data_IF_614342556368
#
_entry.id   IF_614342556368
#
_cell.length_a   1.000
_cell.length_b   1.000
_cell.length_c   1.000
_cell.angle_alpha   90.00
_cell.angle_beta   90.00
_cell.angle_gamma   90.00
#
_symmetry.space_group_name_H-M   'P 1'
#
loop_
_entity.id
_entity.type
_entity.pdbx_description
1 polymer ?
#
# COMPACT_ATOMS: atom_id res chain seq x y z
N UNK A 1 46.28 -10.59 10.11
CA UNK A 1 47.50 -10.01 11.20
C UNK A 1 48.94 -10.85 10.60
N UNK A 2 48.89 -11.55 11.85
CA UNK A 2 49.85 -11.94 13.04
C UNK A 2 50.19 -12.87 11.80
N UNK A 3 49.43 -14.25 11.33
CA UNK A 3 49.97 -15.13 10.62
C UNK A 3 50.82 -14.42 9.01
N UNK A 4 50.27 -13.25 8.30
CA UNK A 4 50.87 -12.56 7.45
C UNK A 4 52.30 -11.76 7.69
N UNK A 5 52.62 -11.42 9.13
CA UNK A 5 53.82 -11.14 9.53
C UNK A 5 54.31 -11.79 10.08
N UNK A 6 54.26 -13.19 10.46
CA UNK A 6 54.92 -14.41 10.42
C UNK A 6 55.63 -15.05 9.06
N UNK A 7 55.01 -15.13 8.29
CA UNK A 7 55.35 -15.40 6.76
C UNK A 7 56.25 -14.45 6.14
N UNK A 8 55.78 -12.94 6.48
CA UNK A 8 56.70 -12.03 6.03
C UNK A 8 57.84 -12.15 6.43
N UNK A 9 58.20 -12.49 7.54
CA UNK A 9 59.41 -12.90 8.50
C UNK A 9 60.08 -13.88 7.98
N UNK A 10 59.45 -15.02 7.99
CA UNK A 10 60.35 -16.53 7.73
C UNK A 10 60.44 -16.69 6.03
N UNK A 11 59.35 -16.32 5.14
CA UNK A 11 59.69 -16.38 3.77
C UNK A 11 59.92 -15.26 2.90
N UNK A 12 60.23 -14.13 3.59
CA UNK A 12 60.72 -12.77 3.08
C UNK A 12 59.47 -12.17 2.18
N UNK A 13 58.11 -12.98 2.08
CA UNK A 13 56.95 -12.03 1.03
C UNK A 13 56.16 -11.00 1.93
N UNK A 14 56.03 -10.11 0.94
CA UNK A 14 55.76 -8.49 1.43
C UNK A 14 54.52 -8.69 1.08
N UNK A 15 53.45 -9.41 1.98
CA UNK A 15 52.00 -9.53 2.13
C UNK A 15 50.95 -8.87 2.56
N UNK A 16 51.70 -8.01 4.17
CA UNK A 16 50.87 -7.47 5.14
C UNK A 16 50.67 -6.50 4.52
N UNK A 17 50.90 -5.54 3.50
CA UNK A 17 49.91 -4.01 3.17
C UNK A 17 48.94 -5.20 2.17
N UNK A 18 48.47 -6.16 1.86
CA UNK A 18 47.26 -7.08 0.76
C UNK A 18 46.60 -7.32 1.86
N UNK A 19 47.30 -8.35 2.93
CA UNK A 19 46.30 -8.72 4.12
C UNK A 19 45.63 -7.88 4.65
N UNK A 20 46.14 -6.16 4.92
CA UNK A 20 45.71 -5.20 5.56
C UNK A 20 44.30 -4.78 4.89
N UNK A 21 44.88 -4.27 3.45
CA UNK A 21 44.16 -4.55 2.31
C UNK A 21 42.44 -4.84 2.64
N UNK A 22 42.69 -6.22 2.19
CA UNK A 22 41.66 -7.23 2.66
C UNK A 22 40.92 -7.09 4.10
N UNK A 23 41.46 -6.91 4.88
CA UNK A 23 41.05 -7.29 6.43
C UNK A 23 40.08 -5.64 6.42
N UNK A 24 40.55 -4.56 5.80
CA UNK A 24 40.05 -3.52 5.80
C UNK A 24 38.52 -3.08 5.15
N UNK A 25 38.88 -3.43 4.03
CA UNK A 25 37.61 -3.99 3.03
C UNK A 25 36.48 -4.94 3.81
N UNK A 26 36.95 -5.86 4.50
CA UNK A 26 36.12 -6.79 4.83
C UNK A 26 35.19 -6.23 6.22
N UNK A 27 36.43 -5.45 6.82
CA UNK A 27 35.49 -4.24 7.83
C UNK A 27 34.97 -3.20 7.39
N UNK A 28 35.27 -2.59 6.34
CA UNK A 28 33.92 -1.79 5.54
C UNK A 28 33.07 -2.19 5.35
N UNK A 29 32.89 -3.68 4.60
CA UNK A 29 31.47 -4.19 4.36
C UNK A 29 30.72 -4.68 5.77
N UNK A 30 31.34 -5.13 6.29
CA UNK A 30 30.72 -5.10 7.54
C UNK A 30 30.15 -4.25 8.49
N UNK A 31 30.73 -2.82 8.33
CA UNK A 31 30.23 -1.63 8.86
C UNK A 31 29.20 -1.12 8.02
N UNK A 32 29.17 -1.09 6.61
CA UNK A 32 28.32 -0.74 5.78
C UNK A 32 26.71 -2.06 6.26
N UNK A 33 27.21 -3.17 6.04
CA UNK A 33 26.00 -4.12 6.24
C UNK A 33 25.31 -3.76 7.44
N UNK A 34 25.93 -3.59 8.75
CA UNK A 34 25.62 -3.54 10.14
C UNK A 34 24.71 -1.88 10.00
N UNK A 35 24.80 -0.69 9.28
CA UNK A 35 24.77 0.55 8.98
C UNK A 35 23.00 0.61 8.64
N UNK A 36 23.12 -0.79 7.44
CA UNK A 36 21.99 -0.71 6.86
C UNK A 36 20.88 -1.81 7.80
N UNK A 37 21.32 -2.71 8.36
CA UNK A 37 20.48 -3.67 9.08
C UNK A 37 19.71 -2.87 9.96
N UNK A 38 20.68 -1.65 10.81
CA UNK A 38 19.83 -0.96 11.55
C UNK A 38 18.97 0.46 10.88
N UNK A 39 19.06 0.54 9.73
CA UNK A 39 18.72 2.23 9.69
C UNK A 39 17.16 1.29 8.05
N UNK A 40 17.23 -0.21 8.08
CA UNK A 40 16.45 -0.22 7.37
C UNK A 40 15.06 -0.54 7.97
N UNK A 41 15.17 -0.79 9.37
CA UNK A 41 14.11 -0.82 9.85
C UNK A 41 13.16 0.70 9.59
N UNK A 42 14.11 1.52 10.40
CA UNK A 42 13.67 3.37 10.55
C UNK A 42 13.24 3.79 9.02
N UNK A 43 13.38 3.69 7.96
CA UNK A 43 13.08 3.89 7.17
C UNK A 43 11.40 2.94 6.93
N UNK A 44 11.08 2.22 7.22
CA UNK A 44 10.22 1.06 6.86
C UNK A 44 10.46 0.42 5.50
N UNK A 45 10.01 -1.07 5.70
CA UNK A 45 9.97 -2.07 4.80
C UNK A 45 8.69 -2.58 4.35
N UNK A 46 8.66 -2.98 3.66
CA UNK A 46 7.33 -3.22 3.24
C UNK A 46 6.74 -4.19 3.87
N UNK A 47 5.48 -4.48 4.31
CA UNK A 47 4.72 -6.26 4.79
C UNK A 47 4.93 -7.31 3.74
N UNK A 48 4.73 -8.27 4.79
CA UNK A 48 4.91 -9.14 3.62
C UNK A 48 4.05 -9.40 2.84
N UNK A 49 3.53 -10.20 2.17
CA UNK A 49 2.07 -10.20 1.36
C UNK A 49 0.89 -11.09 1.91
N UNK A 50 1.86 -12.02 2.62
CA UNK A 50 0.95 -13.29 3.74
C UNK A 50 -0.03 -12.01 4.89
N UNK A 51 0.95 -11.39 4.96
CA UNK A 51 0.18 -10.83 6.69
C UNK A 51 -0.41 -9.30 5.69
N UNK A 52 -0.28 -8.95 4.31
CA UNK A 52 -1.22 -8.36 3.89
C UNK A 52 -2.92 -8.72 3.68
N UNK A 53 -2.48 -9.71 2.98
CA UNK A 53 -3.84 -10.93 3.09
C UNK A 53 -4.52 -11.02 4.56
N UNK A 54 -3.74 -11.33 5.95
CA UNK A 54 -4.46 -11.73 6.91
C UNK A 54 -5.22 -10.58 7.15
N UNK A 55 -4.62 -9.54 7.27
CA UNK A 55 -5.12 -8.35 7.56
C UNK A 55 -6.43 -8.20 6.85
N UNK A 56 -6.22 -8.27 5.27
CA UNK A 56 -7.80 -7.88 4.45
C UNK A 56 -8.56 -8.93 4.95
N UNK A 57 -8.25 -10.32 5.23
CA UNK A 57 -9.45 -11.53 5.38
C UNK A 57 -10.18 -11.19 6.73
N UNK A 58 -9.11 -10.79 7.35
CA UNK A 58 -9.78 -10.30 9.47
C UNK A 58 -10.82 -9.04 8.68
N UNK A 59 -10.59 -8.07 8.20
CA UNK A 59 -11.50 -6.92 8.04
C UNK A 59 -12.56 -7.11 7.09
N UNK A 60 -12.25 -8.30 6.38
CA UNK A 60 -13.42 -8.66 5.44
C UNK A 60 -14.47 -9.56 6.15
N UNK A 61 -14.19 -10.16 7.29
CA UNK A 61 -14.95 -11.36 8.02
C UNK A 61 -16.54 -10.52 8.39
N UNK A 62 -16.28 -8.89 8.22
CA UNK A 62 -17.21 -7.65 8.67
C UNK A 62 -17.91 -7.80 7.76
N UNK A 63 -19.61 -8.13 7.91
CA UNK A 63 -20.45 -7.40 7.25
C UNK A 63 -20.71 -6.54 6.71
N UNK A 64 -20.43 -5.42 7.42
CA UNK A 64 -20.79 -4.19 6.80
C UNK A 64 -19.48 -3.58 6.20
N UNK A 65 -18.40 -3.86 6.34
CA UNK A 65 -17.35 -3.08 5.20
C UNK A 65 -17.47 -4.15 3.98
N UNK A 66 -17.71 -3.15 2.87
CA UNK A 66 -17.56 -3.60 1.55
C UNK A 66 -16.44 -3.46 0.64
N UNK A 67 -15.30 -2.87 1.53
CA UNK A 67 -14.14 -2.43 0.66
C UNK A 67 -12.91 -2.21 1.34
N UNK A 68 -12.19 -2.75 1.05
CA UNK A 68 -10.37 -1.61 2.02
C UNK A 68 -9.83 -1.22 1.25
N UNK A 69 -9.01 0.06 1.05
CA UNK A 69 -8.28 0.78 0.48
C UNK A 69 -7.10 1.37 1.72
N UNK A 70 -6.03 1.99 1.37
CA UNK A 70 -5.01 2.96 1.85
C UNK A 70 -4.58 2.37 3.12
N UNK A 71 -4.16 0.62 3.37
CA UNK A 71 -3.54 0.08 3.96
C UNK A 71 -1.91 0.41 4.32
N UNK A 72 -1.64 0.98 4.98
CA UNK A 72 -0.44 1.64 5.65
C UNK A 72 0.23 0.67 6.96
N UNK A 73 1.13 0.01 6.87
CA UNK A 73 1.90 -0.96 7.41
C UNK A 73 3.03 -0.08 8.20
N UNK A 74 3.21 0.31 9.58
CA UNK A 74 4.48 0.68 10.24
C UNK A 74 4.87 -0.75 11.00
N UNK A 75 5.71 -0.90 10.83
CA UNK A 75 6.97 -2.38 11.34
C UNK A 75 7.82 -1.27 12.43
N UNK A 76 7.88 -1.64 13.63
CA UNK A 76 8.86 -0.31 14.88
C UNK A 76 9.53 -1.53 14.97
N UNK A 77 9.24 -3.15 14.76
CA UNK A 77 10.07 -4.06 15.61
C UNK A 77 9.11 -5.03 16.62
N UNK A 78 9.10 -6.49 16.72
CA UNK A 78 8.69 -7.04 17.56
C UNK A 78 7.56 -6.81 18.28
N UNK A 79 6.47 -6.97 18.15
CA UNK A 79 5.29 -6.35 18.93
C UNK A 79 5.30 -4.78 18.95
N UNK A 80 5.65 -3.61 17.90
CA UNK A 80 4.99 -2.95 17.73
C UNK A 80 4.87 -2.46 16.38
N UNK A 81 4.11 -3.42 15.44
CA UNK A 81 3.26 -2.93 14.65
C UNK A 81 1.99 -1.81 14.61
N UNK A 82 1.98 -1.01 14.24
CA UNK A 82 1.08 -0.16 13.51
C UNK A 82 0.44 -0.55 12.47
N UNK A 83 -1.01 -0.22 12.31
CA UNK A 83 -1.60 -0.57 10.88
C UNK A 83 -2.76 0.96 10.50
N UNK A 84 -2.53 1.06 9.82
CA UNK A 84 -3.88 1.88 9.10
C UNK A 84 -4.37 1.94 8.41
N UNK A 85 -5.50 1.66 7.51
CA UNK A 85 -6.80 1.32 6.49
C UNK A 85 -7.92 1.82 6.31
N UNK A 86 -8.70 2.38 4.99
CA UNK A 86 -9.78 2.57 5.36
C UNK A 86 -10.59 1.11 4.61
N UNK A 87 -12.12 2.09 5.32
CA UNK A 87 -13.00 0.76 5.37
C UNK A 87 -14.11 1.32 4.76
N UNK A 88 -14.50 0.84 3.76
CA UNK A 88 -15.84 1.47 2.71
C UNK A 88 -16.71 0.31 3.57
N UNK A 89 -18.11 1.62 3.94
CA UNK A 89 -19.13 0.86 4.76
C UNK A 89 -20.29 1.72 4.36
N UNK A 90 -21.52 1.06 4.36
CA UNK A 90 -22.84 1.68 3.86
C UNK A 90 -23.48 3.24 4.23
N UNK A 91 -23.25 4.41 3.51
CA UNK A 91 -23.66 5.78 4.05
C UNK A 91 -24.70 5.88 4.58
N UNK A 92 -26.01 5.06 4.62
CA UNK A 92 -26.80 4.93 5.06
C UNK A 92 -27.21 4.09 6.73
N UNK A 93 -25.85 3.65 6.95
CA UNK A 93 -26.16 2.86 8.03
C UNK A 93 -26.09 3.71 9.49
N UNK A 94 -26.49 2.86 10.70
CA UNK A 94 -27.03 3.53 11.97
C UNK A 94 -25.12 3.98 11.99
N UNK A 95 -24.34 5.25 12.15
CA UNK A 95 -23.12 4.91 12.41
C UNK A 95 -22.88 4.98 13.56
N UNK A 96 -23.44 4.81 14.38
CA UNK A 96 -23.02 3.97 16.17
C UNK A 96 -22.93 2.43 15.71
N UNK A 97 -23.25 1.88 15.15
CA UNK A 97 -23.69 0.35 14.78
C UNK A 97 -22.44 0.02 13.98
N UNK A 98 -21.76 0.94 13.11
CA UNK A 98 -21.26 0.88 12.06
C UNK A 98 -19.36 0.80 12.77
N UNK A 99 -19.91 2.31 13.75
CA UNK A 99 -18.81 2.21 14.68
C UNK A 99 -18.12 0.87 15.40
N UNK A 100 -19.69 0.31 16.26
CA UNK A 100 -18.83 -0.74 16.65
C UNK A 100 -18.95 -1.65 16.53
N UNK A 101 -18.74 -2.09 15.53
CA UNK A 101 -18.51 -3.12 14.25
C UNK A 101 -16.90 -3.03 13.89
N UNK A 102 -16.28 -1.19 13.33
CA UNK A 102 -14.90 -1.30 13.31
C UNK A 102 -14.25 -1.29 14.49
N UNK A 103 -14.68 -1.33 15.16
CA UNK A 103 -14.00 -1.29 17.04
C UNK A 103 -13.78 -2.66 17.29
N UNK A 104 -14.90 -3.74 16.52
CA UNK A 104 -14.99 -5.25 16.90
C UNK A 104 -13.62 -5.66 16.05
N UNK A 105 -13.54 -4.79 14.43
CA UNK A 105 -12.47 -5.67 13.77
C UNK A 105 -11.15 -5.03 14.34
N UNK A 106 -10.77 -4.00 14.79
CA UNK A 106 -9.64 -3.23 14.90
C UNK A 106 -9.20 -4.48 16.53
N UNK A 107 -10.23 -4.39 17.35
CA UNK A 107 -10.28 -5.61 18.47
C UNK A 107 -9.16 -6.91 17.63
N UNK A 108 -10.14 -7.61 16.64
CA UNK A 108 -9.54 -8.93 16.28
C UNK A 108 -8.21 -8.90 15.38
N UNK A 109 -7.87 -7.43 14.97
CA UNK A 109 -6.63 -7.27 14.05
C UNK A 109 -6.13 -7.45 15.43
N UNK A 110 -5.44 -6.40 16.50
CA UNK A 110 -4.87 -6.67 17.63
C UNK A 110 -4.88 -8.32 18.14
N UNK A 111 -6.00 -8.78 18.48
CA UNK A 111 -5.99 -10.33 19.61
C UNK A 111 -4.98 -11.07 18.12
N UNK A 112 -5.39 -11.14 17.13
CA UNK A 112 -5.05 -11.92 15.58
C UNK A 112 -3.63 -11.70 15.62
N UNK A 113 -3.26 -10.75 15.03
CA UNK A 113 -1.69 -10.03 14.73
C UNK A 113 -1.16 -9.63 15.56
N UNK A 114 -1.53 -9.32 16.99
CA UNK A 114 -0.67 -8.53 18.18
C UNK A 114 -0.44 -6.82 17.34
N UNK A 115 -1.22 -6.66 16.46
CA UNK A 115 -0.98 -5.09 15.58
C UNK A 115 -1.70 -4.23 16.43
N UNK A 116 -1.14 -2.74 16.35
CA UNK A 116 -2.45 -1.51 16.60
C UNK A 116 -3.04 -0.71 15.69
N UNK A 117 -4.50 -1.27 15.28
CA UNK A 117 -5.26 -0.83 14.00
C UNK A 117 -5.85 0.44 14.27
N UNK A 118 -5.60 1.56 13.18
CA UNK A 118 -6.57 2.27 13.25
C UNK A 118 -7.58 2.55 11.74
N UNK A 119 -8.48 2.61 11.82
CA UNK A 119 -10.07 1.96 10.73
C UNK A 119 -10.36 3.47 10.29
N UNK A 120 -10.46 3.80 9.89
CA UNK A 120 -10.76 5.10 8.66
C UNK A 120 -12.15 4.48 7.88
N UNK A 121 -13.43 5.14 8.01
CA UNK A 121 -14.57 4.52 7.84
C UNK A 121 -15.23 5.37 6.55
N UNK A 122 -15.07 5.16 5.33
CA UNK A 122 -15.18 6.02 4.65
C UNK A 122 -16.63 5.42 3.51
N UNK A 123 -18.39 6.20 3.77
CA UNK A 123 -19.53 6.14 3.45
C UNK A 123 -19.51 5.73 2.07
N UNK A 124 -20.20 5.02 1.74
CA UNK A 124 -20.45 4.97 0.38
C UNK A 124 -21.95 4.35 -0.14
N UNK A 125 -22.51 4.89 -1.01
CA UNK A 125 -23.90 4.90 -1.40
C UNK A 125 -23.89 3.52 -2.21
N UNK A 126 -24.07 2.33 -1.42
CA UNK A 126 -24.69 0.68 -1.87
C UNK A 126 -25.81 0.53 -1.84
N UNK A 127 -27.12 1.52 -2.12
CA UNK A 127 -28.31 1.45 -2.42
C UNK A 127 -28.95 2.14 -3.81
N UNK A 128 -28.07 2.64 -4.47
CA UNK A 128 -28.65 3.34 -5.56
C UNK A 128 -28.08 2.77 -6.78
N UNK A 129 -28.97 2.14 -7.68
CA UNK A 129 -28.78 1.07 -8.87
C UNK A 129 -27.96 2.09 -10.00
N UNK A 130 -28.14 3.37 -10.11
CA UNK A 130 -27.28 4.25 -10.81
C UNK A 130 -25.84 4.19 -10.83
N UNK A 131 -25.46 4.76 -9.43
CA UNK A 131 -24.09 4.45 -9.37
C UNK A 131 -23.66 3.34 -8.85
N UNK A 132 -24.11 2.40 -8.58
CA UNK A 132 -23.62 0.86 -8.69
C UNK A 132 -22.96 0.65 -10.33
N UNK A 133 -23.84 0.84 -11.41
CA UNK A 133 -24.02 0.21 -12.77
C UNK A 133 -22.66 1.36 -13.19
N UNK A 134 -22.85 2.70 -12.34
CA UNK A 134 -21.54 2.99 -13.27
C UNK A 134 -20.54 3.19 -12.95
N UNK A 135 -20.66 2.80 -11.64
CA UNK A 135 -19.41 2.19 -10.56
C UNK A 135 -18.78 1.25 -11.40
N UNK A 136 -19.58 -0.09 -11.35
CA UNK A 136 -19.35 -1.20 -12.50
C UNK A 136 -18.41 -1.16 -13.90
N UNK A 137 -19.04 -0.60 -14.91
CA UNK A 137 -18.30 0.44 -16.32
C UNK A 137 -17.39 0.92 -15.93
N UNK A 138 -16.96 1.94 -14.82
CA UNK A 138 -15.83 2.59 -14.78
C UNK A 138 -14.89 1.77 -14.30
N UNK A 139 -14.81 0.91 -13.26
CA UNK A 139 -13.85 0.06 -13.16
C UNK A 139 -13.46 -0.47 -14.06
N UNK A 140 -14.60 -1.43 -14.81
CA UNK A 140 -14.59 -2.44 -16.10
C UNK A 140 -13.24 -1.65 -16.94
N UNK A 141 -13.98 -0.63 -17.43
CA UNK A 141 -12.97 0.72 -18.31
C UNK A 141 -11.81 1.13 -17.79
N UNK A 142 -11.21 1.65 -16.37
CA UNK A 142 -9.88 1.58 -16.05
C UNK A 142 -9.70 0.14 -16.27
N UNK A 143 -9.74 -1.17 -15.96
CA UNK A 143 -9.10 -1.83 -15.68
C UNK A 143 -8.56 -2.54 -17.70
N UNK A 144 -9.56 -1.82 -18.47
CA UNK A 144 -9.04 -1.73 -19.60
C UNK A 144 -8.31 -1.34 -20.21
N UNK A 145 -7.45 0.03 -19.54
CA UNK A 145 -6.67 0.67 -19.38
C UNK A 145 -5.25 0.48 -19.52
N UNK A 146 -5.13 -0.51 -18.17
CA UNK A 146 -4.35 -1.65 -17.15
C UNK A 146 -4.95 -2.29 -16.95
N UNK A 147 -4.53 -3.79 -16.68
CA UNK A 147 -5.28 -4.80 -15.46
C UNK A 147 -5.13 -4.34 -14.21
N UNK A 148 -4.30 -3.99 -13.81
CA UNK A 148 -3.31 -3.51 -12.48
C UNK A 148 -4.26 -2.46 -12.13
N UNK A 149 -4.61 -1.32 -12.76
CA UNK A 149 -5.15 -0.41 -12.19
C UNK A 149 -6.78 -0.94 -11.40
N UNK A 150 -7.03 -0.46 -10.12
CA UNK A 150 -8.21 -0.46 -9.49
C UNK A 150 -8.74 0.92 -8.62
N UNK A 151 -9.75 1.01 -8.86
CA UNK A 151 -10.89 2.32 -8.74
C UNK A 151 -11.59 2.07 -7.06
N UNK A 152 -11.00 2.87 -6.04
CA UNK A 152 -12.01 2.86 -4.81
C UNK A 152 -12.35 4.24 -4.33
N UNK A 153 -13.05 4.56 -3.33
CA UNK A 153 -13.91 5.98 -2.93
C UNK A 153 -14.57 6.28 -4.14
N UNK A 154 -15.33 5.43 -4.98
CA UNK A 154 -16.45 6.11 -5.81
C UNK A 154 -17.66 6.66 -5.67
N UNK A 155 -17.33 7.97 -5.88
CA UNK A 155 -18.83 8.78 -5.23
C UNK A 155 -19.26 9.59 -6.42
N UNK A 156 -20.51 10.01 -6.92
CA UNK A 156 -21.10 10.05 -8.07
C UNK A 156 -21.56 11.78 -7.51
N UNK A 157 -21.11 12.85 -7.88
CA UNK A 157 -22.30 14.32 -8.07
C UNK A 157 -22.98 14.70 -8.51
N UNK A 158 -24.08 14.49 -9.00
CA UNK A 158 -24.76 14.60 -10.06
C UNK A 158 -25.80 16.29 -9.72
N UNK A 159 -25.53 16.92 -10.79
CA UNK A 159 -25.89 18.55 -11.42
C UNK A 159 -26.74 18.36 -12.09
N UNK A 160 -27.11 19.71 -12.86
CA UNK A 160 -28.49 19.72 -13.70
C UNK A 160 -28.08 19.80 -15.39
N UNK A 161 -26.52 19.87 -15.39
CA UNK A 161 -25.68 19.80 -16.60
C UNK A 161 -24.54 18.37 -16.63
N UNK A 162 -24.13 18.22 -15.81
CA UNK A 162 -23.40 17.44 -16.07
C UNK A 162 -23.03 16.57 -14.71
N UNK A 163 -22.09 15.17 -14.33
CA UNK A 163 -22.19 14.44 -12.96
C UNK A 163 -20.84 14.87 -12.73
N UNK A 164 -20.01 14.95 -11.59
CA UNK A 164 -18.96 14.35 -11.17
C UNK A 164 -18.99 13.40 -10.84
N UNK A 165 -17.94 12.35 -11.30
CA UNK A 165 -17.71 11.21 -10.79
C UNK A 165 -15.97 11.57 -9.99
N UNK A 166 -16.24 11.07 -8.92
CA UNK A 166 -15.30 11.29 -8.24
C UNK A 166 -14.50 9.89 -7.70
N UNK A 167 -13.20 9.85 -7.26
CA UNK A 167 -12.82 8.13 -7.20
C UNK A 167 -10.99 8.26 -7.36
N UNK A 168 -10.68 7.16 -6.76
CA UNK A 168 -9.27 7.04 -6.39
C UNK A 168 -8.78 6.42 -7.38
N UNK A 169 -8.18 6.06 -7.74
CA UNK A 169 -7.44 4.91 -8.76
C UNK A 169 -5.98 4.48 -8.01
N UNK A 170 -5.36 3.31 -8.02
CA UNK A 170 -4.63 2.77 -7.47
C UNK A 170 -3.69 2.32 -8.46
N UNK A 171 -2.97 2.82 -8.81
CA UNK A 171 -1.98 2.33 -10.33
C UNK A 171 -0.38 1.54 -9.17
N UNK A 172 -0.35 0.48 -9.70
CA UNK A 172 1.02 -0.15 -8.58
C UNK A 172 2.17 0.26 -9.38
N UNK A 173 3.18 0.16 -8.31
CA UNK A 173 4.61 0.31 -8.69
C UNK A 173 4.79 -0.82 -9.69
N UNK A 174 5.48 -0.18 -11.10
CA UNK A 174 6.17 -0.80 -12.20
C UNK A 174 5.07 -0.98 -13.55
N UNK A 175 3.58 -0.01 -13.07
CA UNK A 175 3.04 0.22 -14.44
C UNK A 175 3.49 1.09 -15.45
N UNK A 176 3.35 0.38 -16.50
CA UNK A 176 3.81 1.29 -17.80
C UNK A 176 3.97 2.60 -18.20
N UNK A 177 2.41 3.10 -17.15
CA UNK A 177 2.08 4.57 -17.29
C UNK A 177 2.76 5.16 -16.41
N UNK A 178 2.59 6.42 -16.56
CA UNK A 178 2.99 7.72 -15.62
C UNK A 178 1.70 7.75 -14.83
N UNK A 179 1.84 8.35 -13.77
CA UNK A 179 0.51 8.68 -12.86
C UNK A 179 -0.53 9.81 -13.94
N UNK A 180 0.32 10.92 -14.27
CA UNK A 180 -0.37 11.64 -15.15
C UNK A 180 -0.88 11.06 -16.54
N UNK A 181 -0.09 10.08 -16.84
CA UNK A 181 -0.53 9.66 -18.22
C UNK A 181 -1.63 8.90 -18.07
N UNK A 182 -1.97 7.79 -16.85
CA UNK A 182 -2.99 7.48 -16.23
C UNK A 182 -4.20 7.77 -16.01
N UNK A 183 -4.02 9.58 -15.27
CA UNK A 183 -5.05 10.35 -14.72
C UNK A 183 -5.88 10.72 -16.04
N UNK A 184 -5.21 11.06 -17.14
CA UNK A 184 -5.26 11.77 -18.31
C UNK A 184 -6.41 10.46 -19.58
N UNK A 185 -5.56 9.89 -19.26
CA UNK A 185 -6.58 8.10 -19.90
C UNK A 185 -7.79 7.71 -19.25
N UNK A 186 -7.81 8.20 -17.72
CA UNK A 186 -9.36 7.64 -17.81
C UNK A 186 -9.64 8.64 -17.62
N UNK A 187 -9.72 9.88 -17.43
CA UNK A 187 -10.43 11.17 -17.50
C UNK A 187 -11.00 10.97 -18.84
N UNK A 188 -10.54 10.74 -19.97
CA UNK A 188 -11.02 10.69 -21.23
C UNK A 188 -11.58 9.75 -21.96
N UNK A 189 -11.50 8.27 -20.97
CA UNK A 189 -12.34 7.02 -21.10
C UNK A 189 -13.51 7.49 -20.59
N UNK A 190 -13.95 7.77 -19.16
CA UNK A 190 -14.81 8.44 -18.43
C UNK A 190 -15.76 9.52 -19.44
N UNK A 191 -15.14 10.27 -19.87
CA UNK A 191 -16.12 10.83 -20.66
C UNK A 191 -16.27 10.75 -22.28
N UNK A 192 -15.50 9.79 -22.66
CA UNK A 192 -16.16 8.63 -23.95
C UNK A 192 -17.30 7.85 -23.82
N UNK A 193 -17.17 7.33 -22.21
CA UNK A 193 -18.96 6.52 -21.77
C UNK A 193 -19.89 7.68 -21.67
N UNK A 194 -20.00 9.26 -20.89
CA UNK A 194 -21.08 9.11 -21.18
C UNK A 194 -20.32 10.70 -21.14
N UNK A 195 -20.83 11.96 -21.86
CA UNK A 195 -20.10 13.14 -22.04
C UNK A 195 -20.77 14.24 -20.95
N UNK A 196 -21.77 13.83 -20.23
CA UNK A 196 -21.90 14.11 -19.02
C UNK A 196 -21.04 13.93 -17.55
N UNK A 197 -20.28 13.21 -17.58
CA UNK A 197 -19.20 12.51 -16.87
C UNK A 197 -17.90 13.44 -16.71
N UNK A 198 -17.90 13.67 -16.04
CA UNK A 198 -16.79 14.49 -15.11
C UNK A 198 -16.00 13.76 -14.49
N UNK A 199 -14.89 13.11 -14.77
CA UNK A 199 -13.92 12.64 -13.88
C UNK A 199 -12.74 13.43 -12.55
N UNK A 200 -12.80 13.20 -11.46
CA UNK A 200 -12.18 13.80 -11.06
C UNK A 200 -11.69 12.59 -10.20
N UNK A 201 -10.64 12.17 -10.34
CA UNK A 201 -9.15 11.28 -10.40
C UNK A 201 -8.43 11.59 -9.62
N UNK A 202 -7.98 11.40 -8.53
CA UNK A 202 -6.86 11.37 -7.23
C UNK A 202 -5.93 9.85 -7.90
N UNK A 203 -4.85 10.36 -8.17
CA UNK A 203 -3.75 9.16 -8.54
C UNK A 203 -3.10 8.78 -7.40
N UNK A 204 -3.22 7.22 -6.68
CA UNK A 204 -2.30 6.55 -5.33
C UNK A 204 -1.78 5.29 -5.80
N UNK A 205 -0.74 5.66 -5.54
CA UNK A 205 0.49 4.45 -5.30
C UNK A 205 0.23 3.41 -4.26
N UNK A 206 0.29 2.01 -4.66
CA UNK A 206 0.06 0.90 -4.09
C UNK A 206 1.28 0.46 -4.01
N UNK A 207 2.00 0.09 -2.70
CA UNK A 207 2.82 -0.58 -2.37
C UNK A 207 2.79 -1.93 -2.20
N UNK A 208 1.68 -2.28 -2.22
CA UNK A 208 1.56 -3.79 -1.97
C UNK A 208 0.90 -4.23 -3.57
N UNK A 209 1.86 -5.50 -4.04
CA UNK A 209 0.76 -6.12 -5.32
C UNK A 209 0.03 -6.78 -4.74
#
# INVERSE_FOLDING_TARGET
MLLATLAGYFLHWQIDGWCGLVVSLLILWAGVQAARDTLSPLLGQPPSEEFVQEIRDIVMESQVVCGIHDLVVHDYGPGRVMISLHAEVPAHGDILALHDEIDNVEKKLHDRLGCEAVIHMDPIVTDDETINAAHQKIASLVRGIDENISIHDFRMVTGPTHTNVIFDAVVPYGCTLSDREAEEKIKRAVHELDPRYFAIVQIDKSYVR
#
